data_IF_818201202592
#
_entry.id   IF_818201202592
#
_cell.length_a   1.000
_cell.length_b   1.000
_cell.length_c   1.000
_cell.angle_alpha   90.00
_cell.angle_beta   90.00
_cell.angle_gamma   90.00
#
_symmetry.space_group_name_H-M   'P 1'
#
loop_
_entity.id
_entity.type
_entity.pdbx_description
1 polymer ?
#
# COMPACT_ATOMS: atom_id res chain seq x y z
N UNK A 1 11.18 -17.45 -0.91
CA UNK A 1 10.00 -16.54 0.24
C UNK A 1 10.48 -15.55 -0.38
N UNK A 2 9.35 -14.46 -0.29
CA UNK A 2 9.74 -13.46 -0.90
C UNK A 2 8.81 -12.50 -0.05
N UNK A 3 9.66 -11.34 0.31
CA UNK A 3 9.19 -9.87 1.22
C UNK A 3 9.23 -8.84 0.56
N UNK A 4 8.24 -8.24 -0.18
CA UNK A 4 7.37 -6.82 -0.31
C UNK A 4 7.66 -5.88 0.83
N UNK A 5 7.90 -5.00 0.48
CA UNK A 5 8.14 -3.51 1.08
C UNK A 5 7.31 -2.60 0.73
N UNK A 6 6.02 -1.90 1.73
CA UNK A 6 5.22 -0.83 1.58
C UNK A 6 5.50 -0.01 3.04
N UNK A 7 4.95 1.61 2.28
CA UNK A 7 5.51 2.52 3.68
C UNK A 7 3.74 2.87 4.42
N UNK A 8 2.79 1.43 3.82
CA UNK A 8 1.17 2.05 4.26
C UNK A 8 0.56 1.08 5.37
N UNK A 9 -0.30 1.71 6.14
CA UNK A 9 -1.27 1.07 7.25
C UNK A 9 -1.86 -0.11 6.46
N UNK A 10 -2.48 -0.09 5.33
CA UNK A 10 -3.48 -0.80 4.57
C UNK A 10 -2.67 -1.68 4.33
N UNK A 11 -1.77 -2.52 4.43
CA UNK A 11 -0.57 -3.53 4.11
C UNK A 11 -1.54 -4.55 3.78
N UNK A 12 -2.85 -5.06 4.51
CA UNK A 12 -3.56 -6.01 4.54
C UNK A 12 -4.29 -6.00 2.83
N UNK A 13 -4.81 -4.94 2.62
CA UNK A 13 -5.68 -4.76 1.59
C UNK A 13 -4.73 -4.95 0.03
N UNK A 14 -3.44 -4.33 0.89
CA UNK A 14 -2.56 -4.48 -0.83
C UNK A 14 -2.60 -5.82 -0.54
N UNK A 15 -1.99 -6.57 0.50
CA UNK A 15 -1.54 -7.73 -0.09
C UNK A 15 -2.04 -8.75 -0.63
N UNK A 16 -3.87 -8.80 -0.34
CA UNK A 16 -5.09 -8.89 -0.58
C UNK A 16 -4.67 -9.04 -1.92
N UNK A 17 -4.77 -7.46 -2.64
CA UNK A 17 -4.93 -7.16 -4.18
C UNK A 17 -3.71 -8.00 -5.08
N UNK A 18 -2.33 -7.78 -3.96
CA UNK A 18 -1.52 -8.22 -5.15
C UNK A 18 -1.48 -9.79 -5.30
N UNK A 19 -2.11 -10.37 -4.33
CA UNK A 19 -1.97 -11.58 -4.50
C UNK A 19 -3.06 -12.56 -5.81
N UNK A 20 -4.10 -11.52 -5.46
CA UNK A 20 -4.97 -11.63 -6.81
C UNK A 20 -4.81 -11.67 -8.14
N UNK A 21 -3.54 -10.64 -8.08
CA UNK A 21 -3.51 -10.04 -9.39
C UNK A 21 -2.08 -10.94 -10.18
N UNK A 22 -1.07 -11.58 -8.92
CA UNK A 22 -0.20 -12.43 -9.20
C UNK A 22 -0.48 -13.76 -9.12
N UNK A 23 -1.66 -14.32 -8.56
CA UNK A 23 -2.02 -15.55 -8.10
C UNK A 23 -0.73 -16.18 -7.70
N UNK A 24 -0.28 -15.83 -5.94
CA UNK A 24 0.86 -16.32 -5.49
C UNK A 24 0.65 -16.81 -4.61
N UNK A 25 0.48 -17.91 -3.93
CA UNK A 25 0.09 -18.89 -2.86
C UNK A 25 0.86 -18.21 -1.80
N UNK A 26 2.27 -17.76 -1.63
CA UNK A 26 3.14 -16.98 -0.65
C UNK A 26 3.80 -15.99 -0.51
N UNK A 27 3.07 -14.86 -0.16
CA UNK A 27 3.48 -13.75 -0.29
C UNK A 27 3.38 -13.44 1.04
N UNK A 28 4.53 -12.35 1.56
CA UNK A 28 4.49 -11.89 2.70
C UNK A 28 5.34 -10.14 2.32
N UNK A 29 4.00 -9.27 2.97
CA UNK A 29 3.85 -8.04 2.80
C UNK A 29 4.54 -6.89 4.24
N UNK A 30 5.22 -6.70 4.07
CA UNK A 30 6.45 -5.47 5.20
C UNK A 30 6.20 -4.14 5.20
N UNK A 31 4.90 -3.58 6.18
CA UNK A 31 4.81 -2.35 6.22
C UNK A 31 6.14 -1.23 6.64
N UNK A 32 6.10 -0.50 6.58
CA UNK A 32 7.10 0.56 7.57
C UNK A 32 8.53 0.07 6.93
N UNK A 33 8.97 -0.12 5.97
CA UNK A 33 10.00 0.11 5.29
C UNK A 33 10.34 0.81 4.79
N UNK A 34 11.67 1.13 4.66
CA UNK A 34 12.38 2.54 3.74
C UNK A 34 11.49 3.67 4.83
N UNK A 35 10.77 3.66 5.34
CA UNK A 35 10.52 5.12 6.55
C UNK A 35 8.74 5.25 6.50
N UNK A 36 8.18 6.38 7.14
CA UNK A 36 6.88 6.99 7.26
C UNK A 36 6.44 8.43 6.82
N UNK A 37 6.99 8.55 5.67
CA UNK A 37 6.55 10.01 4.77
C UNK A 37 5.72 10.46 4.76
N UNK A 38 4.15 10.28 5.36
CA UNK A 38 3.05 10.66 6.02
C UNK A 38 1.80 9.49 5.95
N UNK A 39 0.43 9.82 6.12
CA UNK A 39 -0.80 8.88 6.12
C UNK A 39 -0.89 8.94 4.71
N UNK A 40 -1.36 7.53 4.28
CA UNK A 40 -1.86 6.93 2.67
C UNK A 40 -2.65 6.58 3.07
N UNK A 41 -4.10 6.54 2.80
CA UNK A 41 -5.04 5.71 2.99
C UNK A 41 -5.73 5.35 1.23
N UNK A 42 -6.29 4.14 1.06
CA UNK A 42 -6.70 3.75 0.17
C UNK A 42 -7.63 4.12 -1.06
N UNK A 43 -7.48 4.47 -2.19
CA UNK A 43 -8.56 5.09 -3.35
C UNK A 43 -10.20 4.67 -2.27
N UNK A 44 -10.18 3.65 -2.26
CA UNK A 44 -12.04 3.44 -1.67
C UNK A 44 -11.77 4.16 -0.20
N UNK A 45 -11.14 3.98 0.52
CA UNK A 45 -11.18 4.76 2.28
C UNK A 45 -11.26 6.75 1.42
N UNK A 46 -10.66 6.78 0.90
CA UNK A 46 -10.73 8.28 0.36
C UNK A 46 -12.23 8.62 -0.52
N UNK A 47 -12.57 7.73 -0.92
CA UNK A 47 -14.24 7.86 -1.51
C UNK A 47 -14.84 8.07 -0.45
N UNK A 48 -14.84 7.50 0.27
CA UNK A 48 -15.96 6.73 1.47
C UNK A 48 -15.60 7.90 2.68
N UNK A 49 -14.50 8.39 2.58
CA UNK A 49 -14.40 9.53 3.96
C UNK A 49 -14.12 9.09 5.06
N UNK A 50 -14.24 9.81 6.05
CA UNK A 50 -14.28 9.14 7.78
C UNK A 50 -12.86 9.12 8.05
N UNK A 51 -12.65 8.23 9.63
CA UNK A 51 -11.67 8.43 10.08
C UNK A 51 -10.12 8.27 9.42
N UNK A 52 -9.87 7.21 8.12
CA UNK A 52 -8.67 7.33 7.32
C UNK A 52 -8.32 8.47 7.31
N UNK A 53 -9.43 9.50 6.13
CA UNK A 53 -9.16 10.51 5.35
C UNK A 53 -8.92 11.85 6.35
N UNK A 54 -9.36 11.53 7.47
CA UNK A 54 -10.02 13.39 8.25
C UNK A 54 -9.66 13.13 9.20
N UNK A 55 -9.02 12.20 10.00
CA UNK A 55 -8.09 12.00 11.62
C UNK A 55 -6.73 11.02 11.21
N UNK A 56 -6.60 10.12 10.22
CA UNK A 56 -5.64 8.71 10.63
C UNK A 56 -4.26 9.76 9.92
N UNK A 57 -4.38 10.87 9.19
CA UNK A 57 -3.34 11.64 9.04
C UNK A 57 -2.56 12.22 10.90
N UNK A 58 -3.54 12.57 11.71
CA UNK A 58 -3.19 13.61 12.67
C UNK A 58 -2.52 12.35 13.80
N UNK A 59 -2.62 10.95 13.32
CA UNK A 59 -1.65 10.60 14.46
C UNK A 59 0.18 10.57 13.98
N UNK A 60 -0.27 10.97 12.87
CA UNK A 60 1.57 10.67 12.03
C UNK A 60 2.08 12.23 11.93
N UNK A 61 1.30 13.26 12.29
CA UNK A 61 1.12 14.60 12.63
C UNK A 61 1.86 15.25 10.66
N UNK A 62 1.33 14.10 9.93
CA UNK A 62 1.95 14.81 8.64
C UNK A 62 1.34 13.87 7.43
N UNK A 63 -0.14 15.50 6.94
CA UNK A 63 -0.68 14.37 5.83
C UNK A 63 0.62 13.69 4.55
N UNK A 64 0.49 12.64 4.38
CA UNK A 64 1.04 12.58 3.10
C UNK A 64 1.41 13.82 1.55
N UNK A 65 2.44 13.88 1.44
CA UNK A 65 2.41 14.35 0.36
C UNK A 65 2.00 13.78 -1.52
N UNK A 66 0.71 13.44 -1.37
CA UNK A 66 0.82 12.05 -2.07
C UNK A 66 -0.87 12.47 -2.71
N UNK A 67 -1.10 11.67 -4.24
CA UNK A 67 -1.83 11.72 -4.69
C UNK A 67 -2.61 10.48 -4.88
N UNK A 68 -4.38 10.76 -4.57
CA UNK A 68 -5.39 9.77 -4.55
C UNK A 68 -5.08 8.53 -5.13
N UNK A 69 -4.35 8.59 -6.26
CA UNK A 69 -4.06 7.43 -7.27
C UNK A 69 -2.73 6.63 -6.56
N UNK A 70 -2.02 6.93 -5.57
CA UNK A 70 -0.79 6.34 -5.02
C UNK A 70 -0.80 4.77 -5.00
N UNK A 71 -2.21 4.50 -4.31
CA UNK A 71 -2.55 2.99 -3.90
C UNK A 71 -1.89 2.52 -5.50
N UNK A 72 -3.06 2.78 -6.30
CA UNK A 72 -3.01 1.60 -7.56
C UNK A 72 -1.61 2.17 -8.55
N UNK A 73 -0.46 3.14 -7.93
CA UNK A 73 0.31 3.21 -8.64
C UNK A 73 1.51 2.22 -7.47
N UNK A 74 1.47 1.92 -6.41
CA UNK A 74 1.92 1.03 -5.42
C UNK A 74 1.88 -0.41 -6.38
N UNK A 75 0.59 -0.43 -6.32
CA UNK A 75 0.03 -2.22 -6.48
C UNK A 75 0.54 -2.74 -8.17
N UNK A 76 0.75 -1.70 -9.15
CA UNK A 76 1.19 -1.82 -10.50
C UNK A 76 2.38 -2.17 -10.32
N UNK A 77 3.29 -1.35 -10.05
CA UNK A 77 4.82 -1.57 -10.02
C UNK A 77 5.39 -2.22 -8.92
N UNK A 78 4.48 -2.98 -7.85
CA UNK A 78 4.57 -4.17 -7.50
C UNK A 78 4.46 -5.17 -8.30
N UNK A 79 3.42 -5.04 -8.96
CA UNK A 79 3.28 -6.31 -9.92
C UNK A 79 4.36 -6.62 -10.99
N UNK A 80 4.77 -5.54 -11.03
CA UNK A 80 5.45 -5.44 -12.57
C UNK A 80 6.80 -5.73 -12.29
N UNK A 81 7.17 -5.76 -10.87
CA UNK A 81 8.67 -5.84 -10.09
C UNK A 81 8.60 -7.29 -9.99
N UNK A 82 7.61 -7.91 -9.42
CA UNK A 82 7.57 -9.26 -8.61
C UNK A 82 7.40 -10.12 -10.63
N UNK A 83 6.61 -9.83 -11.32
CA UNK A 83 6.96 -10.35 -12.51
C UNK A 83 8.16 -10.61 -12.99
N UNK A 84 9.56 -9.36 -12.65
CA UNK A 84 10.50 -9.25 -13.25
C UNK A 84 11.79 -10.32 -12.33
N UNK A 85 11.32 -10.41 -11.06
CA UNK A 85 12.56 -11.67 -10.61
C UNK A 85 12.37 -12.86 -9.65
N UNK A 86 10.43 -12.89 -10.25
CA UNK A 86 10.16 -14.40 -9.93
C UNK A 86 9.01 -15.35 -10.76
N UNK A 87 9.20 -14.55 -12.26
CA UNK A 87 8.57 -15.14 -13.25
C UNK A 87 9.48 -15.36 -14.20
#
# INVERSE_FOLDING_TARGET
MNYFYTESRNCQEEMKEIKKRLKIDFLILSAYTGGAPGYFPTCDAIKQGGYDVEEGYKLYHIPGPFKENLEELILRETEAFVNNILI
#
